data_IF_015376223361
#
_entry.id   IF_015376223361
#
_cell.length_a   1.000
_cell.length_b   1.000
_cell.length_c   1.000
_cell.angle_alpha   90.00
_cell.angle_beta   90.00
_cell.angle_gamma   90.00
#
_symmetry.space_group_name_H-M   'P 1'
#
loop_
_entity.id
_entity.type
_entity.pdbx_description
1 polymer ?
#
# COMPACT_ATOMS: atom_id res chain seq x y z
N UNK A 1 7.47 35.32 -1.88
CA UNK A 1 7.94 33.35 -1.59
C UNK A 1 7.56 32.88 -2.50
N UNK A 2 8.20 31.71 -3.02
CA UNK A 2 7.61 30.85 -4.02
C UNK A 2 7.25 29.80 -3.71
N UNK A 3 6.17 29.11 -3.14
CA UNK A 3 6.35 28.17 -2.88
C UNK A 3 6.09 26.80 -3.65
N UNK A 4 6.79 26.03 -3.94
CA UNK A 4 7.09 24.56 -4.26
C UNK A 4 6.27 23.10 -4.03
N UNK A 5 5.40 23.24 -4.97
CA UNK A 5 4.18 21.76 -4.74
C UNK A 5 4.91 20.33 -5.34
N UNK A 6 5.35 19.64 -4.46
CA UNK A 6 5.41 18.00 -4.28
C UNK A 6 4.69 17.25 -4.36
N UNK A 7 4.78 16.61 -5.37
CA UNK A 7 4.11 15.04 -4.97
C UNK A 7 4.08 14.74 -3.55
N UNK A 8 2.62 14.21 -3.04
CA UNK A 8 2.64 13.31 -1.59
C UNK A 8 3.50 12.38 -1.36
N UNK A 9 4.47 11.97 0.01
CA UNK A 9 4.65 10.74 0.08
C UNK A 9 3.93 9.82 0.81
N UNK A 10 3.04 9.50 -0.27
CA UNK A 10 2.34 8.46 -0.37
C UNK A 10 2.53 7.35 -0.05
N UNK A 11 3.41 6.41 -0.08
CA UNK A 11 3.69 5.18 0.20
C UNK A 11 4.01 5.08 1.72
N UNK A 12 4.44 6.05 2.40
CA UNK A 12 5.22 6.16 3.71
C UNK A 12 4.19 6.95 4.38
N UNK A 13 2.60 7.27 3.88
CA UNK A 13 1.69 7.57 4.57
C UNK A 13 0.98 6.17 4.80
N UNK A 14 0.69 5.19 3.49
CA UNK A 14 0.15 4.16 3.38
C UNK A 14 0.53 3.17 4.40
N UNK A 15 2.12 3.14 4.34
CA UNK A 15 2.50 2.08 5.98
C UNK A 15 2.41 2.33 7.02
N UNK A 16 2.06 3.74 7.32
CA UNK A 16 1.93 4.15 8.36
C UNK A 16 0.63 3.93 8.84
N UNK A 17 -0.60 4.15 7.78
CA UNK A 17 -1.88 3.69 7.80
C UNK A 17 -2.41 2.43 7.87
N UNK A 18 -1.46 1.94 7.33
CA UNK A 18 -2.07 -0.23 7.39
C UNK A 18 -1.68 -0.60 8.29
N UNK A 19 -0.60 -0.12 9.26
CA UNK A 19 0.07 -0.72 10.03
C UNK A 19 -0.82 -0.14 11.35
N UNK A 20 -1.06 0.84 11.16
CA UNK A 20 -2.33 1.38 12.18
C UNK A 20 -3.59 0.51 12.35
N UNK A 21 -4.53 0.83 11.28
CA UNK A 21 -5.77 -0.11 11.13
C UNK A 21 -5.58 -1.97 10.99
N UNK A 22 -4.48 -2.17 10.34
CA UNK A 22 -4.31 -3.81 10.96
C UNK A 22 -4.11 -4.53 12.41
N UNK A 23 -3.15 -3.02 12.77
CA UNK A 23 -3.43 -3.53 14.04
C UNK A 23 -4.20 -3.50 15.02
N UNK A 24 -5.06 -2.50 14.57
CA UNK A 24 -6.31 -1.95 15.49
C UNK A 24 -7.33 -3.64 15.21
N UNK A 25 -6.86 -4.45 13.92
CA UNK A 25 -7.87 -5.83 13.49
C UNK A 25 -7.43 -6.67 14.09
N UNK A 26 -5.68 -6.81 15.17
CA UNK A 26 -4.82 -7.72 15.88
C UNK A 26 -4.21 -8.57 14.69
N UNK A 27 -3.94 -8.07 13.82
CA UNK A 27 -3.05 -8.30 12.85
C UNK A 27 -1.44 -8.42 12.89
N UNK A 28 -0.81 -9.17 12.80
CA UNK A 28 0.73 -8.72 13.42
C UNK A 28 1.41 -9.33 11.94
N UNK A 29 1.61 -8.53 11.50
CA UNK A 29 2.08 -8.21 10.01
C UNK A 29 3.41 -7.23 10.36
N UNK A 30 4.74 -7.70 9.14
CA UNK A 30 5.46 -6.41 8.89
C UNK A 30 5.13 -5.47 7.55
N UNK A 31 4.94 -4.56 7.51
CA UNK A 31 4.92 -3.59 6.75
C UNK A 31 6.13 -2.58 6.53
N UNK A 32 6.57 -2.39 4.92
CA UNK A 32 7.43 -1.53 4.80
C UNK A 32 7.84 -0.72 3.21
N UNK A 33 8.31 0.04 2.81
CA UNK A 33 8.29 0.41 1.85
C UNK A 33 9.67 -0.18 0.85
N UNK A 34 10.30 -1.11 1.53
CA UNK A 34 11.48 -2.21 0.80
C UNK A 34 11.14 -3.84 1.05
N UNK A 35 11.34 -4.60 -0.10
CA UNK A 35 11.23 -5.63 0.63
C UNK A 35 12.81 -6.09 1.45
N UNK A 36 13.10 -6.55 2.47
CA UNK A 36 14.09 -7.11 3.11
C UNK A 36 15.21 -8.10 1.74
N UNK A 37 16.40 -7.61 2.08
CA UNK A 37 17.59 -8.50 1.49
C UNK A 37 17.65 -9.64 1.23
N UNK A 38 17.13 -10.34 2.08
CA UNK A 38 16.85 -11.81 3.01
C UNK A 38 15.83 -12.12 3.78
N UNK A 39 15.42 -13.34 3.03
CA UNK A 39 14.01 -13.87 3.70
C UNK A 39 13.94 -15.15 4.01
N UNK A 40 13.39 -15.72 4.92
CA UNK A 40 13.29 -16.82 5.43
C UNK A 40 12.19 -17.88 5.05
N UNK A 41 12.38 -19.13 4.61
CA UNK A 41 10.84 -19.19 4.61
C UNK A 41 10.46 -20.63 5.20
N UNK A 42 9.33 -20.97 6.03
CA UNK A 42 8.08 -20.20 5.79
C UNK A 42 8.34 -18.48 6.59
N UNK A 43 7.82 -17.87 6.30
CA UNK A 43 7.57 -16.87 7.09
C UNK A 43 7.00 -16.48 7.95
N UNK A 44 8.02 -15.84 9.34
CA UNK A 44 7.00 -15.96 10.39
C UNK A 44 5.96 -14.92 10.64
N UNK A 45 5.45 -14.37 10.14
CA UNK A 45 4.99 -13.31 9.77
C UNK A 45 4.22 -12.70 8.87
N UNK A 46 3.07 -12.72 7.97
CA UNK A 46 3.01 -11.96 6.64
C UNK A 46 3.95 -10.63 6.49
N UNK A 47 4.42 -10.66 4.91
CA UNK A 47 5.21 -8.99 4.58
C UNK A 47 4.55 -8.35 3.74
N UNK A 48 4.06 -7.23 4.00
CA UNK A 48 3.69 -6.33 2.74
C UNK A 48 4.65 -5.09 2.78
N UNK A 49 5.03 -5.07 0.94
CA UNK A 49 5.74 -3.55 0.89
C UNK A 49 5.21 -2.81 -0.14
N UNK A 50 5.10 -1.75 0.29
CA UNK A 50 4.43 -0.84 -0.38
C UNK A 50 5.24 -0.19 -1.33
N UNK A 51 4.84 0.14 -2.26
CA UNK A 51 5.98 1.12 -3.95
C UNK A 51 4.76 1.93 -4.19
N UNK A 52 5.32 2.56 -4.77
CA UNK A 52 4.83 3.73 -5.73
C UNK A 52 5.25 3.91 -6.61
N UNK A 53 4.42 4.44 -7.48
CA UNK A 53 4.34 4.18 -9.01
C UNK A 53 4.97 5.71 -9.27
N UNK A 54 5.33 6.25 -10.77
CA UNK A 54 6.10 7.58 -10.81
C UNK A 54 4.59 8.25 -10.97
N UNK A 55 4.78 9.49 -9.93
CA UNK A 55 3.06 10.47 -9.77
C UNK A 55 3.60 11.25 -10.96
N UNK A 56 1.89 11.31 -11.39
CA UNK A 56 2.25 12.31 -12.69
C UNK A 56 1.29 13.46 -11.87
N UNK A 57 1.60 14.72 -12.52
CA UNK A 57 0.96 16.02 -11.92
C UNK A 57 -0.05 15.92 -12.61
N UNK A 58 -1.48 15.89 -11.69
CA UNK A 58 -2.89 16.54 -12.55
C UNK A 58 -3.30 17.97 -12.34
N UNK A 59 -3.13 18.77 -11.61
CA UNK A 59 -3.14 20.27 -12.01
C UNK A 59 -1.94 20.63 -11.27
N UNK A 60 -2.40 22.12 -10.47
CA UNK A 60 -1.55 23.12 -10.21
C UNK A 60 -0.94 22.62 -8.28
N UNK A 61 -1.65 21.72 -7.70
CA UNK A 61 -1.62 21.43 -6.55
C UNK A 61 -1.74 20.11 -6.23
N UNK A 62 -2.34 19.20 -7.46
CA UNK A 62 -2.25 18.07 -7.33
C UNK A 62 -1.85 17.19 -8.09
N UNK A 63 -1.66 15.68 -7.81
CA UNK A 63 -1.05 14.95 -8.53
C UNK A 63 -2.01 13.06 -8.35
N UNK A 64 -1.54 12.74 -9.78
CA UNK A 64 -1.97 11.14 -9.90
C UNK A 64 -0.72 10.47 -9.05
N UNK A 65 -1.33 9.90 -7.97
CA UNK A 65 -0.35 8.78 -7.62
C UNK A 65 -1.03 7.47 -7.73
N UNK A 66 0.00 6.93 -7.31
CA UNK A 66 -0.35 5.18 -7.81
C UNK A 66 0.18 4.34 -6.49
N UNK A 67 -0.23 3.51 -5.75
CA UNK A 67 0.29 2.64 -4.65
C UNK A 67 0.62 1.42 -5.64
N UNK A 68 1.66 0.71 -5.43
CA UNK A 68 2.14 -0.74 -5.77
C UNK A 68 1.93 -1.84 -4.51
N UNK A 69 1.31 -3.00 -3.75
CA UNK A 69 1.55 -3.36 -2.87
C UNK A 69 1.77 -4.94 -3.02
N UNK A 70 2.67 -5.46 -2.50
CA UNK A 70 2.98 -6.86 -2.65
C UNK A 70 2.40 -7.13 -0.97
N UNK A 71 1.84 -8.79 -1.02
CA UNK A 71 1.50 -8.83 0.41
C UNK A 71 2.25 -10.33 0.16
N UNK A 72 2.86 -11.02 0.77
CA UNK A 72 3.29 -12.28 1.10
C UNK A 72 2.72 -12.67 2.92
N UNK A 73 2.13 -13.80 2.40
CA UNK A 73 1.59 -14.66 3.50
C UNK A 73 1.57 -16.30 3.26
N UNK A 74 1.48 -17.38 4.55
CA UNK A 74 1.05 -18.76 4.07
C UNK A 74 2.39 -19.15 2.93
N UNK A 75 2.17 -20.40 2.30
CA UNK A 75 3.29 -21.11 1.62
C UNK A 75 2.27 -20.93 0.32
N UNK A 76 2.59 -21.79 -0.89
CA UNK A 76 2.37 -21.78 -2.20
C UNK A 76 1.29 -22.91 -2.17
N UNK A 77 1.04 -23.61 -1.28
CA UNK A 77 0.12 -24.77 -1.30
C UNK A 77 -1.12 -24.09 -0.40
N UNK A 78 -0.84 -23.10 0.64
CA UNK A 78 -1.69 -22.77 1.35
C UNK A 78 -1.54 -21.00 1.73
N UNK A 79 -2.62 -20.62 0.76
CA UNK A 79 -2.64 -19.08 0.12
C UNK A 79 -3.85 -18.59 0.89
N UNK A 80 -4.38 -18.67 1.33
CA UNK A 80 -5.91 -18.58 2.19
C UNK A 80 -5.57 -17.24 2.76
N UNK A 81 -4.44 -17.41 3.72
CA UNK A 81 -3.92 -16.51 4.81
C UNK A 81 -3.44 -14.98 3.93
N UNK A 82 -3.12 -14.99 2.46
CA UNK A 82 -2.17 -13.74 1.84
C UNK A 82 -3.89 -13.53 1.39
N UNK A 83 -4.61 -14.67 0.63
CA UNK A 83 -5.98 -14.28 0.18
C UNK A 83 -6.48 -13.07 0.57
N UNK A 84 -7.22 -13.86 1.90
CA UNK A 84 -7.71 -12.80 3.00
C UNK A 84 -7.14 -11.62 3.19
N UNK A 85 -5.68 -11.67 3.68
CA UNK A 85 -5.42 -10.26 3.50
C UNK A 85 -5.28 -9.55 3.04
N UNK A 86 -4.71 -9.96 1.76
CA UNK A 86 -4.90 -9.08 0.50
C UNK A 86 -6.40 -8.39 0.18
N UNK A 87 -7.36 -9.22 0.13
CA UNK A 87 -8.91 -8.63 0.14
C UNK A 87 -8.97 -7.68 1.44
N UNK A 88 -8.08 -7.81 2.45
CA UNK A 88 -8.57 -6.59 3.83
C UNK A 88 -8.11 -5.26 3.43
N UNK A 89 -6.30 -5.48 3.03
CA UNK A 89 -5.73 -4.55 2.54
C UNK A 89 -6.47 -3.53 1.54
N UNK A 90 -6.96 -4.66 0.65
CA UNK A 90 -7.68 -3.60 -0.64
C UNK A 90 -8.75 -2.76 -0.28
N UNK A 91 -9.65 -3.50 0.98
CA UNK A 91 -10.79 -2.63 1.23
C UNK A 91 -10.43 -1.66 2.14
N UNK A 92 -8.97 -1.57 3.16
CA UNK A 92 -8.77 -0.77 3.60
C UNK A 92 -8.20 0.48 3.01
N UNK A 93 -7.22 0.41 1.86
CA UNK A 93 -7.16 1.21 0.67
C UNK A 93 -8.31 2.16 0.14
N UNK A 94 -9.09 1.19 0.04
CA UNK A 94 -10.04 1.81 -0.83
C UNK A 94 -11.18 2.71 0.30
N UNK A 95 -11.43 2.31 1.47
CA UNK A 95 -12.00 3.07 2.31
C UNK A 95 -13.08 4.22 1.86
N UNK A 96 -13.82 4.60 2.32
CA UNK A 96 -14.57 5.49 1.65
C UNK A 96 -14.49 6.94 2.37
N UNK A 97 -13.45 6.42 3.40
CA UNK A 97 -13.43 7.52 4.59
C UNK A 97 -12.17 7.70 4.40
N UNK A 98 -11.13 6.96 3.73
CA UNK A 98 -9.77 7.59 3.75
C UNK A 98 -8.87 8.70 3.22
N UNK A 99 -10.15 9.83 2.60
CA UNK A 99 -9.15 11.56 2.78
C UNK A 99 -9.58 11.59 4.42
N UNK A 100 -9.83 11.40 4.98
CA UNK A 100 -10.65 11.78 6.32
C UNK A 100 -9.18 11.27 7.10
N UNK A 101 -8.76 10.23 7.16
CA UNK A 101 -7.61 9.54 7.81
C UNK A 101 -6.43 10.51 8.09
N UNK A 102 -5.94 10.37 9.19
CA UNK A 102 -4.74 11.12 9.54
C UNK A 102 -3.70 11.43 8.94
N UNK A 103 -3.48 12.83 8.29
CA UNK A 103 -3.07 13.05 7.22
C UNK A 103 -2.64 13.00 5.93
N UNK A 104 -3.71 12.48 5.77
CA UNK A 104 -4.48 11.75 4.22
C UNK A 104 -4.28 12.68 3.00
N UNK A 105 -3.14 12.49 2.02
CA UNK A 105 -3.13 13.05 1.13
C UNK A 105 -4.09 13.13 0.14
N UNK A 106 -5.08 11.88 0.61
CA UNK A 106 -6.00 11.28 -0.84
C UNK A 106 -7.03 12.12 -1.07
N UNK A 107 -7.54 12.29 -1.69
CA UNK A 107 -8.54 13.78 -2.45
C UNK A 107 -9.71 12.70 -2.46
N UNK A 108 -9.33 11.82 -3.71
CA UNK A 108 -10.29 10.79 -4.48
C UNK A 108 -9.64 9.53 -4.38
N UNK A 109 -10.14 8.37 -5.04
CA UNK A 109 -9.76 6.84 -5.25
C UNK A 109 -10.47 6.74 -6.41
N UNK A 110 -9.84 6.76 -7.66
CA UNK A 110 -9.52 6.52 -9.21
C UNK A 110 -9.56 5.17 -9.24
N UNK A 111 -9.34 4.26 -9.15
CA UNK A 111 -8.98 2.65 -9.29
C UNK A 111 -8.17 2.00 -8.64
N UNK A 112 -9.07 0.45 -8.40
CA UNK A 112 -8.37 -0.02 -7.34
C UNK A 112 -8.11 -1.67 -8.27
N UNK A 113 -6.83 -1.78 -8.67
CA UNK A 113 -6.78 -3.17 -9.79
C UNK A 113 -6.01 -4.63 -8.56
N UNK A 114 -6.94 -5.68 -8.61
CA UNK A 114 -6.64 -6.50 -7.71
C UNK A 114 -6.91 -6.97 -6.52
N UNK A 115 -6.64 -7.38 -5.44
CA UNK A 115 -5.77 -8.25 -5.22
C UNK A 115 -5.69 -9.51 -6.56
N UNK A 116 -4.72 -9.98 -7.26
CA UNK A 116 -4.40 -11.03 -7.95
C UNK A 116 -3.36 -11.98 -7.56
N UNK A 117 -2.99 -12.97 -7.53
CA UNK A 117 -2.10 -13.65 -7.48
C UNK A 117 -0.57 -13.52 -8.02
N UNK A 118 0.31 -13.36 -7.34
CA UNK A 118 1.66 -13.67 -8.05
C UNK A 118 2.60 -14.98 -8.15
N UNK A 119 3.35 -15.44 -9.17
CA UNK A 119 3.93 -16.42 -8.88
C UNK A 119 5.60 -15.97 -8.11
N UNK A 120 5.77 -17.01 -6.83
CA UNK A 120 7.15 -16.59 -6.30
C UNK A 120 7.50 -18.02 -6.58
N UNK A 121 9.20 -17.44 -6.48
CA UNK A 121 10.23 -18.36 -6.61
C UNK A 121 10.31 -18.99 -5.62
N UNK A 122 10.21 -18.54 -3.93
CA UNK A 122 10.21 -19.16 -2.93
C UNK A 122 8.58 -19.65 -2.39
N UNK A 123 8.47 -20.81 -1.07
CA UNK A 123 7.11 -21.32 -1.05
C UNK A 123 6.50 -20.25 -0.18
N UNK A 124 6.14 -19.34 -0.73
CA UNK A 124 5.25 -18.32 -0.26
C UNK A 124 4.06 -18.07 -0.76
N UNK A 125 2.92 -17.96 -0.49
CA UNK A 125 2.00 -17.52 -1.32
C UNK A 125 2.23 -15.62 -1.96
N UNK A 126 2.10 -15.50 -3.22
CA UNK A 126 2.59 -13.67 -2.98
C UNK A 126 0.78 -13.19 -4.03
N UNK A 127 0.69 -12.37 -3.74
CA UNK A 127 -0.65 -11.87 -3.92
C UNK A 127 -0.17 -10.11 -4.49
N UNK A 128 -0.45 -9.13 -5.71
CA UNK A 128 -0.12 -7.98 -5.50
C UNK A 128 -1.67 -7.17 -5.75
N UNK A 129 -1.90 -5.83 -5.51
CA UNK A 129 -2.76 -4.99 -6.34
C UNK A 129 -2.25 -3.32 -6.59
N UNK A 130 -2.63 -2.72 -7.12
CA UNK A 130 -2.81 -1.42 -7.08
C UNK A 130 -3.99 -0.81 -6.55
N UNK A 131 -3.70 0.63 -6.24
CA UNK A 131 -4.60 1.48 -6.02
C UNK A 131 -4.34 3.18 -6.36
N UNK A 132 -4.68 4.00 -7.48
CA UNK A 132 -4.63 5.26 -7.86
C UNK A 132 -5.85 6.27 -7.03
N UNK A 133 -4.82 7.00 -6.61
CA UNK A 133 -5.72 8.52 -6.26
C UNK A 133 -5.61 9.62 -6.74
N UNK A 134 -5.99 10.63 -6.55
CA UNK A 134 -5.72 11.82 -6.66
C UNK A 134 -5.17 12.75 -4.74
N UNK A 135 -4.15 12.96 -5.01
CA UNK A 135 -3.42 13.51 -3.85
C UNK A 135 -2.65 15.07 -3.62
N UNK A 136 -3.45 15.90 -2.81
CA UNK A 136 -2.72 17.18 -2.85
C UNK A 136 -1.42 17.03 -2.52
N UNK A 137 -0.52 18.03 -3.22
CA UNK A 137 0.64 17.72 -3.13
C UNK A 137 1.36 18.60 -1.61
N UNK A 138 2.47 18.71 -1.19
CA UNK A 138 3.15 19.22 -0.12
C UNK A 138 3.84 20.20 -0.40
N UNK A 139 3.27 21.45 -0.02
CA UNK A 139 3.43 23.18 0.17
C UNK A 139 5.19 22.79 0.93
N UNK A 140 6.02 23.35 0.36
CA UNK A 140 7.11 23.52 1.00
C UNK A 140 7.66 25.27 0.15
N UNK A 141 8.01 26.45 1.61
CA UNK A 141 8.33 27.27 1.35
C UNK A 141 9.99 27.16 1.39
#
# INVERSE_FOLDING_TARGET
MTAIVLPADLKRWAVKHLREQLGKMGHDVSIDTKTPKTMSYPLTKPLITVGELTPTKYDHVQWDQELAINIRAGTRQNDKVCDDLSRLIAGILTDPTISQAEDSPITSIEACNGPYPIDDSADVAHSYLTVEYHCVGEIRQ
#
